data_IF_456967241111
#
_entry.id   IF_456967241111
#
_cell.length_a   1.000
_cell.length_b   1.000
_cell.length_c   1.000
_cell.angle_alpha   90.00
_cell.angle_beta   90.00
_cell.angle_gamma   90.00
#
_symmetry.space_group_name_H-M   'P 1'
#
loop_
_entity.id
_entity.type
_entity.pdbx_description
1 polymer ?
#
# COMPACT_ATOMS: atom_id res chain seq x y z
N UNK A 1 -3.71 -12.05 27.56
CA UNK A 1 -2.61 -12.24 26.47
C UNK A 1 -2.09 -13.61 25.81
N UNK A 2 -1.90 -14.46 24.89
CA UNK A 2 -1.42 -15.53 24.98
C UNK A 2 -0.45 -15.04 23.97
N UNK A 3 0.98 -16.04 23.73
CA UNK A 3 1.97 -15.80 22.51
C UNK A 3 1.63 -15.56 21.57
N UNK A 4 0.71 -16.50 21.03
CA UNK A 4 0.40 -15.84 19.35
C UNK A 4 0.09 -14.53 19.29
N UNK A 5 -0.93 -14.03 20.20
CA UNK A 5 -1.10 -12.63 19.66
C UNK A 5 0.08 -11.74 19.90
N UNK A 6 0.67 -12.00 20.81
CA UNK A 6 1.96 -10.76 20.81
C UNK A 6 2.84 -10.90 19.39
N UNK A 7 3.10 -12.29 18.94
CA UNK A 7 3.76 -12.40 17.65
C UNK A 7 3.31 -11.51 16.78
N UNK A 8 1.94 -12.26 16.70
CA UNK A 8 1.16 -11.45 15.47
C UNK A 8 1.22 -9.81 15.80
N UNK A 9 1.01 -9.19 16.56
CA UNK A 9 1.51 -7.95 17.25
C UNK A 9 2.40 -7.76 16.49
N UNK A 10 3.83 -8.32 16.63
CA UNK A 10 5.13 -7.53 16.26
C UNK A 10 4.62 -7.63 14.76
N UNK A 11 3.77 -8.42 14.28
CA UNK A 11 3.84 -8.68 12.53
C UNK A 11 3.05 -6.90 11.85
N UNK A 12 2.22 -7.29 12.70
CA UNK A 12 1.28 -6.05 12.17
C UNK A 12 2.33 -4.70 12.66
N UNK A 13 2.87 -4.08 13.61
CA UNK A 13 3.42 -3.17 14.03
C UNK A 13 4.76 -3.16 12.93
N UNK A 14 5.22 -4.16 12.65
CA UNK A 14 6.34 -4.15 11.33
C UNK A 14 5.85 -3.86 10.59
N UNK A 15 4.69 -4.51 10.04
CA UNK A 15 3.93 -3.93 8.76
C UNK A 15 3.77 -2.30 8.21
N UNK A 16 3.19 -2.00 9.67
CA UNK A 16 2.48 -0.76 9.68
C UNK A 16 4.05 0.69 9.71
N UNK A 17 5.24 -0.03 9.91
CA UNK A 17 6.16 1.04 10.04
C UNK A 17 7.20 0.51 8.81
N UNK A 18 6.98 -0.49 8.19
CA UNK A 18 7.22 -0.64 6.49
C UNK A 18 6.45 0.39 5.72
N UNK A 19 4.86 0.46 6.04
CA UNK A 19 4.48 1.04 5.40
C UNK A 19 4.62 2.78 5.47
N UNK A 20 5.32 3.08 6.87
CA UNK A 20 5.57 4.40 6.67
C UNK A 20 6.18 4.61 5.75
N UNK A 21 7.58 3.92 6.17
CA UNK A 21 8.65 4.42 5.24
C UNK A 21 8.38 4.75 3.87
N UNK A 22 7.79 3.54 3.02
CA UNK A 22 7.24 3.97 1.92
C UNK A 22 6.59 4.79 1.75
N UNK A 23 5.57 5.31 2.55
CA UNK A 23 5.21 6.32 2.36
C UNK A 23 5.69 7.59 2.09
N UNK A 24 6.85 7.72 3.15
CA UNK A 24 7.56 8.95 3.34
C UNK A 24 8.73 8.81 2.05
N UNK A 25 8.73 7.92 1.36
CA UNK A 25 9.89 7.47 0.30
C UNK A 25 8.93 7.60 -0.95
N UNK A 26 7.83 7.17 -1.26
CA UNK A 26 7.27 7.17 -2.22
C UNK A 26 7.00 9.00 -2.63
N UNK A 27 6.67 9.47 -1.67
CA UNK A 27 6.69 11.58 -2.12
C UNK A 27 7.49 11.46 -2.31
N UNK A 28 9.17 11.28 -1.48
CA UNK A 28 10.31 12.29 -2.32
C UNK A 28 10.88 11.64 -3.49
N UNK A 29 10.14 10.34 -3.90
CA UNK A 29 10.34 9.72 -5.60
C UNK A 29 9.74 10.78 -6.69
N UNK A 30 8.22 10.58 -5.97
CA UNK A 30 7.30 11.17 -6.65
C UNK A 30 7.55 13.05 -7.06
N UNK A 31 8.20 13.67 -6.05
CA UNK A 31 8.41 14.68 -6.45
C UNK A 31 9.51 15.08 -6.87
N UNK A 32 10.74 14.08 -6.64
CA UNK A 32 12.30 13.87 -7.94
C UNK A 32 11.86 13.52 -9.12
N UNK A 33 10.82 12.87 -9.77
CA UNK A 33 10.33 12.51 -10.81
C UNK A 33 9.56 14.12 -11.77
N UNK A 34 8.58 14.30 -10.80
CA UNK A 34 8.13 15.29 -11.25
C UNK A 34 9.04 16.57 -12.07
N UNK A 35 10.11 16.74 -10.74
CA UNK A 35 11.14 17.79 -11.43
C UNK A 35 11.86 17.48 -12.11
N UNK A 36 12.73 15.75 -12.16
CA UNK A 36 13.09 15.45 -13.80
C UNK A 36 12.48 16.14 -15.26
N UNK A 37 11.35 15.12 -14.89
CA UNK A 37 10.25 15.37 -16.11
C UNK A 37 10.09 17.51 -16.69
N UNK A 38 10.39 18.23 -15.77
CA UNK A 38 9.63 19.07 -15.53
C UNK A 38 10.23 20.27 -16.73
N UNK A 39 11.07 19.86 -17.67
CA UNK A 39 12.13 20.36 -18.54
C UNK A 39 11.69 20.06 -20.10
N UNK A 40 10.36 19.15 -19.97
CA UNK A 40 9.43 18.36 -20.64
C UNK A 40 7.99 18.83 -20.96
N UNK A 41 7.85 19.35 -19.51
CA UNK A 41 6.45 20.01 -19.47
C UNK A 41 5.68 20.51 -21.26
N UNK A 42 6.53 21.58 -21.39
CA UNK A 42 5.19 22.25 -22.56
C UNK A 42 5.39 21.36 -23.86
N UNK A 43 6.75 20.34 -23.79
CA UNK A 43 6.34 19.25 -24.90
C UNK A 43 5.55 18.20 -24.48
N UNK A 44 5.05 18.08 -23.65
CA UNK A 44 3.82 16.47 -23.55
C UNK A 44 2.82 17.34 -23.41
N UNK A 45 2.54 18.82 -22.69
CA UNK A 45 0.84 19.58 -22.94
C UNK A 45 0.60 19.60 -24.54
N UNK A 46 1.75 19.96 -25.09
CA UNK A 46 1.59 20.26 -26.79
C UNK A 46 1.21 18.59 -27.59
N UNK A 47 1.71 17.55 -27.21
CA UNK A 47 1.37 15.89 -27.41
C UNK A 47 0.06 15.44 -26.73
N UNK A 48 0.17 16.22 -25.55
CA UNK A 48 -1.48 16.28 -24.86
C UNK A 48 -2.84 17.02 -25.69
N UNK A 49 -2.72 17.76 -25.68
CA UNK A 49 -3.34 18.53 -26.53
C UNK A 49 -3.49 18.20 -28.47
N UNK A 50 -2.54 17.92 -29.26
CA UNK A 50 -2.72 17.47 -30.07
C UNK A 50 -3.84 15.85 -30.54
N UNK A 51 -3.64 15.34 -29.26
CA UNK A 51 -4.04 14.05 -28.94
C UNK A 51 -5.36 14.13 -28.47
N UNK A 52 -5.83 15.17 -27.49
CA UNK A 52 -6.82 15.40 -27.15
C UNK A 52 -7.96 16.06 -28.46
N UNK A 53 -7.51 16.65 -29.35
CA UNK A 53 -7.70 17.26 -30.64
C UNK A 53 -7.99 16.24 -31.53
N UNK A 54 -7.36 14.78 -31.83
CA UNK A 54 -7.02 13.90 -32.75
C UNK A 54 -8.35 13.07 -31.88
N UNK A 55 -8.52 12.49 -30.86
CA UNK A 55 -9.24 11.58 -30.25
C UNK A 55 -10.61 11.97 -30.58
N UNK A 56 -11.22 13.33 -30.31
CA UNK A 56 -12.32 14.25 -30.40
C UNK A 56 -12.49 13.62 -31.74
N UNK A 57 -11.67 14.28 -33.23
CA UNK A 57 -12.27 14.03 -34.36
C UNK A 57 -12.21 12.77 -34.55
N UNK A 58 -11.51 11.72 -34.35
CA UNK A 58 -12.04 10.07 -34.42
C UNK A 58 -13.28 9.73 -33.88
N UNK A 59 -13.02 10.38 -32.29
CA UNK A 59 -14.38 9.59 -31.67
C UNK A 59 -15.67 9.74 -32.43
N UNK A 60 -16.24 11.07 -32.86
CA UNK A 60 -17.07 12.09 -33.80
C UNK A 60 -17.51 10.95 -35.27
N UNK A 61 -16.02 10.85 -36.28
CA UNK A 61 -16.20 10.18 -37.53
C UNK A 61 -16.73 9.00 -36.79
N UNK A 62 -15.56 7.79 -36.14
CA UNK A 62 -16.54 6.98 -35.57
C UNK A 62 -17.98 6.54 -35.03
N UNK A 63 -18.86 7.73 -35.20
CA UNK A 63 -19.92 8.17 -34.12
C UNK A 63 -20.75 8.05 -35.66
N UNK A 64 -20.64 9.01 -36.42
CA UNK A 64 -20.76 9.05 -37.73
C UNK A 64 -21.06 8.03 -38.54
N UNK A 65 -20.02 7.40 -38.49
CA UNK A 65 -19.92 5.98 -39.49
C UNK A 65 -20.70 5.09 -38.84
N UNK A 66 -21.35 4.80 -37.77
CA UNK A 66 -21.84 3.76 -36.70
C UNK A 66 -23.33 4.27 -37.22
N UNK A 67 -23.41 5.78 -37.38
CA UNK A 67 -25.25 6.23 -37.36
C UNK A 67 -25.57 5.54 -39.05
N UNK A 68 -24.86 6.04 -39.76
CA UNK A 68 -24.92 5.42 -41.23
C UNK A 68 -25.24 4.35 -41.82
N UNK A 69 -26.08 4.29 -42.65
CA UNK A 69 -26.81 3.06 -43.30
C UNK A 69 -25.13 2.11 -43.90
N UNK A 70 -24.73 2.55 -44.55
CA UNK A 70 -24.00 1.90 -45.61
C UNK A 70 -22.76 1.10 -44.64
N UNK A 71 -22.40 2.56 -44.19
CA UNK A 71 -21.07 2.34 -43.67
C UNK A 71 -21.31 1.27 -41.96
N UNK A 72 -21.79 1.16 -41.26
CA UNK A 72 -22.83 0.58 -39.87
C UNK A 72 -21.16 0.50 -39.19
N UNK A 73 -20.62 1.23 -38.97
CA UNK A 73 -19.39 0.86 -37.89
C UNK A 73 -19.52 0.23 -36.70
N UNK A 74 -18.94 -0.76 -36.47
CA UNK A 74 -19.51 -1.81 -35.13
C UNK A 74 -18.37 -1.80 -34.15
N UNK A 75 -17.36 -1.11 -34.11
CA UNK A 75 -16.49 -0.60 -32.84
C UNK A 75 -14.91 -1.32 -33.08
N UNK A 76 -14.03 -0.79 -32.67
CA UNK A 76 -12.94 -1.75 -32.35
C UNK A 76 -12.22 -1.21 -31.19
N UNK A 77 -11.82 -2.92 -30.67
CA UNK A 77 -10.70 -2.74 -29.33
C UNK A 77 -9.27 -1.74 -29.47
N UNK A 78 -9.16 -1.91 -30.62
CA UNK A 78 -7.80 -1.64 -31.02
C UNK A 78 -7.84 0.02 -30.84
N UNK A 79 -8.77 0.42 -31.13
CA UNK A 79 -8.95 2.38 -31.20
C UNK A 79 -9.03 2.72 -29.83
N UNK A 80 -10.16 2.08 -29.20
CA UNK A 80 -10.74 2.11 -28.02
C UNK A 80 -9.15 2.11 -26.75
N UNK A 81 -8.56 1.12 -27.18
CA UNK A 81 -7.19 1.29 -26.30
C UNK A 81 -6.59 1.68 -26.55
N UNK A 82 -6.19 2.02 -27.59
CA UNK A 82 -4.62 2.92 -28.12
C UNK A 82 -5.19 4.48 -27.34
N UNK A 83 -6.72 5.14 -27.59
CA UNK A 83 -7.31 6.36 -26.98
C UNK A 83 -7.14 6.24 -25.02
N UNK A 84 -7.32 5.40 -25.10
CA UNK A 84 -7.40 5.10 -23.23
C UNK A 84 -5.78 4.93 -22.85
N UNK A 85 -5.10 4.28 -23.53
CA UNK A 85 -3.46 4.72 -23.21
C UNK A 85 -2.85 5.84 -23.68
N UNK A 86 -3.47 6.89 -24.42
CA UNK A 86 -3.10 8.14 -24.35
C UNK A 86 -3.57 9.27 -23.59
N UNK A 87 -4.64 8.78 -23.15
CA UNK A 87 -5.47 10.03 -22.48
C UNK A 87 -4.81 10.64 -21.49
N UNK A 88 -3.82 10.25 -20.80
CA UNK A 88 -2.44 10.93 -19.60
C UNK A 88 -1.18 10.52 -20.62
N UNK A 89 -0.69 11.02 -21.86
CA UNK A 89 0.72 10.94 -21.83
C UNK A 89 1.72 11.18 -20.98
N UNK A 90 1.92 12.08 -20.37
CA UNK A 90 2.57 12.11 -18.63
C UNK A 90 2.80 11.09 -17.90
N UNK A 91 1.54 10.76 -17.54
CA UNK A 91 0.72 9.62 -16.73
C UNK A 91 2.13 8.35 -17.59
N UNK A 92 1.42 7.89 -18.67
CA UNK A 92 2.47 7.26 -19.22
C UNK A 92 3.91 7.54 -19.45
N UNK A 93 4.32 8.30 -20.25
CA UNK A 93 5.91 8.78 -20.21
C UNK A 93 6.61 8.47 -18.37
N UNK A 94 5.90 9.10 -17.70
CA UNK A 94 6.66 8.96 -16.19
C UNK A 94 6.57 7.20 -15.91
N UNK A 95 5.46 6.44 -16.00
CA UNK A 95 5.28 5.28 -15.67
C UNK A 95 6.15 4.81 -16.10
N UNK A 96 6.93 4.38 -17.66
CA UNK A 96 7.82 4.27 -18.51
C UNK A 96 9.09 4.39 -18.62
N UNK A 97 9.17 5.59 -17.72
CA UNK A 97 10.87 5.69 -17.63
C UNK A 97 11.06 5.35 -16.50
N UNK A 98 12.62 4.87 -16.70
CA UNK A 98 13.29 3.98 -15.69
C UNK A 98 14.45 5.19 -14.53
N UNK A 99 13.99 6.17 -14.91
CA UNK A 99 14.26 7.86 -14.31
C UNK A 99 16.05 7.37 -13.34
N UNK A 100 16.90 7.29 -14.24
CA UNK A 100 18.65 7.44 -13.78
C UNK A 100 18.69 8.51 -12.71
N UNK A 101 19.93 8.17 -11.86
CA UNK A 101 20.18 9.44 -10.97
C UNK A 101 19.98 9.74 -9.49
N UNK A 102 19.10 10.70 -9.66
CA UNK A 102 18.68 11.26 -8.51
C UNK A 102 17.67 10.27 -7.92
N UNK A 103 16.22 9.80 -8.76
CA UNK A 103 15.26 9.05 -8.29
C UNK A 103 15.83 7.48 -8.17
N UNK A 104 16.99 7.17 -8.37
CA UNK A 104 17.09 5.97 -8.36
C UNK A 104 18.18 5.70 -7.23
N UNK A 105 18.77 6.80 -6.81
CA UNK A 105 19.40 6.88 -5.34
C UNK A 105 18.23 6.96 -3.97
N UNK A 106 17.27 7.60 -4.64
CA UNK A 106 15.96 7.77 -3.47
C UNK A 106 15.64 6.28 -3.34
N UNK A 107 15.43 5.22 -4.32
CA UNK A 107 14.98 4.25 -4.67
C UNK A 107 15.58 3.06 -3.95
N UNK A 108 16.69 3.24 -4.06
CA UNK A 108 18.44 2.50 -3.15
C UNK A 108 17.67 3.02 -1.97
N UNK A 109 17.99 4.08 -1.49
CA UNK A 109 18.12 4.37 0.36
C UNK A 109 16.86 4.12 1.23
N UNK A 110 15.19 4.16 0.24
CA UNK A 110 14.19 3.77 0.81
C UNK A 110 14.08 2.10 1.05
N UNK A 111 14.60 1.29 -0.45
CA UNK A 111 14.48 -0.17 0.12
C UNK A 111 15.91 -0.67 1.24
N UNK A 112 16.89 0.58 1.43
CA UNK A 112 18.03 -0.06 2.09
C UNK A 112 16.99 0.35 3.52
N UNK A 113 16.80 1.37 4.24
CA UNK A 113 15.38 1.48 5.19
C UNK A 113 14.57 0.65 5.53
N UNK A 114 13.87 0.44 4.57
CA UNK A 114 12.87 -1.01 4.58
C UNK A 114 13.57 -2.36 4.68
N UNK A 115 14.82 -2.75 4.26
CA UNK A 115 15.03 -3.85 5.32
C UNK A 115 16.33 -3.45 6.52
N UNK A 116 16.20 -2.35 6.56
CA UNK A 116 16.74 -2.16 7.84
C UNK A 116 15.73 -2.24 8.78
N UNK A 117 14.42 -1.56 9.06
CA UNK A 117 13.50 -1.89 9.64
C UNK A 117 13.06 -3.07 9.82
N UNK A 118 12.95 -4.32 8.70
CA UNK A 118 12.85 -5.62 8.80
C UNK A 118 13.30 -6.48 9.56
N UNK A 119 14.70 -6.38 9.17
CA UNK A 119 16.01 -6.80 10.24
C UNK A 119 16.08 -6.78 11.85
N UNK A 120 15.15 -5.21 12.26
CA UNK A 120 15.44 -4.73 13.38
C UNK A 120 14.18 -5.47 13.87
N UNK A 121 12.86 -5.72 13.26
CA UNK A 121 11.63 -6.27 13.64
C UNK A 121 12.14 -7.90 13.81
N UNK A 122 12.55 -8.37 12.96
CA UNK A 122 13.42 -10.14 12.96
C UNK A 122 13.88 -10.36 13.99
N UNK A 123 14.94 -9.36 14.31
CA UNK A 123 15.75 -9.11 15.77
C UNK A 123 14.53 -9.91 17.04
N UNK A 124 13.26 -8.93 16.87
CA UNK A 124 12.39 -8.85 18.13
C UNK A 124 11.44 -9.88 17.99
N UNK A 125 11.07 -10.36 16.75
CA UNK A 125 10.85 -11.29 16.64
C UNK A 125 11.28 -12.98 17.30
N UNK A 126 12.83 -13.05 17.08
CA UNK A 126 13.41 -14.27 17.51
C UNK A 126 13.30 -14.06 19.00
N UNK A 127 13.73 -13.54 19.50
CA UNK A 127 13.81 -12.91 20.95
C UNK A 127 12.35 -13.37 21.88
N UNK A 128 11.12 -12.41 21.15
CA UNK A 128 10.59 -13.04 21.50
C UNK A 128 9.58 -14.46 21.40
N UNK A 129 10.25 -14.80 20.41
CA UNK A 129 9.71 -16.55 19.94
C UNK A 129 10.70 -17.31 21.45
N UNK A 130 11.89 -17.02 21.18
CA UNK A 130 12.80 -17.89 22.67
C UNK A 130 12.38 -17.63 23.74
N UNK A 131 11.53 -16.54 24.04
CA UNK A 131 11.03 -16.39 25.74
C UNK A 131 9.46 -17.32 25.51
N UNK A 132 10.04 -18.33 26.93
CA UNK A 132 9.19 -19.28 27.74
C UNK A 132 7.42 -18.90 27.91
N UNK A 133 7.40 -17.55 27.82
CA UNK A 133 6.39 -17.22 28.74
C UNK A 133 5.62 -15.45 27.95
N UNK A 134 4.20 -15.54 28.05
CA UNK A 134 3.98 -14.54 27.24
C UNK A 134 3.62 -13.14 27.99
N UNK A 135 3.52 -13.47 29.41
CA UNK A 135 4.11 -11.86 30.09
C UNK A 135 5.56 -11.61 29.79
N UNK A 136 6.46 -12.46 29.47
CA UNK A 136 8.18 -12.03 29.68
C UNK A 136 8.18 -11.05 28.31
N UNK A 137 7.13 -11.78 27.53
CA UNK A 137 7.15 -11.33 26.23
C UNK A 137 6.34 -9.84 25.80
N UNK A 138 5.39 -9.68 26.53
CA UNK A 138 4.71 -8.44 26.86
C UNK A 138 5.40 -7.41 27.76
N UNK A 139 6.62 -7.96 28.92
CA UNK A 139 7.18 -6.95 29.42
C UNK A 139 8.66 -6.22 28.71
N UNK A 140 9.06 -7.07 27.59
CA UNK A 140 10.16 -7.20 26.68
C UNK A 140 9.49 -6.00 25.41
N UNK A 141 8.61 -6.23 24.78
CA UNK A 141 7.95 -5.71 24.09
C UNK A 141 7.98 -3.82 24.59
N UNK A 142 6.88 -3.81 25.81
CA UNK A 142 7.02 -2.46 26.59
C UNK A 142 8.22 -2.01 26.75
N UNK A 143 9.60 -2.63 27.35
CA UNK A 143 10.58 -2.10 27.42
C UNK A 143 11.31 -1.76 26.19
N UNK A 144 11.12 -1.79 24.59
CA UNK A 144 11.14 -1.69 23.58
C UNK A 144 10.43 -0.65 23.30
N UNK A 145 9.74 0.14 23.96
CA UNK A 145 8.65 1.28 23.82
C UNK A 145 7.17 0.46 22.21
N UNK A 146 6.86 -0.86 22.31
CA UNK A 146 5.76 -1.25 22.21
C UNK A 146 4.50 -0.80 22.53
N UNK A 147 3.45 -0.13 21.86
CA UNK A 147 1.96 0.35 23.06
C UNK A 147 1.26 -0.91 23.17
N UNK A 148 1.23 -1.69 24.07
CA UNK A 148 0.22 -2.81 24.03
C UNK A 148 -1.52 -2.75 24.46
N UNK A 149 -1.68 -1.68 24.42
CA UNK A 149 -2.71 -0.86 24.80
C UNK A 149 -3.82 -1.92 23.90
N UNK A 150 -4.13 -1.93 22.55
CA UNK A 150 -4.81 -2.33 21.47
C UNK A 150 -4.96 -3.69 21.77
N UNK A 151 -4.43 -4.67 22.13
CA UNK A 151 -4.34 -6.26 22.96
C UNK A 151 -5.14 -6.03 24.20
N UNK A 152 -4.92 -5.75 24.81
CA UNK A 152 -5.45 -5.16 26.52
C UNK A 152 -6.84 -4.93 26.48
N UNK A 153 -7.43 -3.94 25.58
CA UNK A 153 -9.14 -3.70 25.19
C UNK A 153 -9.69 -5.00 24.39
N UNK A 154 -8.97 -5.62 23.27
CA UNK A 154 -9.58 -6.86 22.75
C UNK A 154 -9.94 -8.06 24.15
N UNK A 155 -8.68 -8.15 24.95
CA UNK A 155 -8.71 -9.34 26.00
C UNK A 155 -9.87 -8.41 26.71
N UNK A 156 -9.65 -7.45 27.16
CA UNK A 156 -10.88 -7.22 28.24
C UNK A 156 -12.23 -7.24 27.54
N UNK A 157 -12.52 -6.95 26.96
CA UNK A 157 -13.62 -7.02 25.39
C UNK A 157 -14.11 -8.99 25.62
N UNK A 158 -13.61 -9.48 25.19
CA UNK A 158 -13.08 -11.44 25.65
C UNK A 158 -13.84 -11.54 26.73
N UNK A 159 -13.03 -10.79 27.95
CA UNK A 159 -13.73 -11.27 29.44
C UNK A 159 -15.22 -10.57 29.56
N UNK A 160 -15.35 -9.22 29.03
CA UNK A 160 -17.11 -8.54 29.12
C UNK A 160 -18.06 -9.15 28.04
N UNK A 161 -17.30 -9.71 28.02
CA UNK A 161 -18.76 -10.58 26.81
C UNK A 161 -19.16 -11.46 28.06
N UNK A 162 -21.29 -11.47 28.17
CA UNK A 162 -21.93 -11.80 29.06
C UNK A 162 -21.53 -13.44 28.92
N UNK A 163 -20.49 -13.88 29.97
CA UNK A 163 -19.91 -15.19 30.29
C UNK A 163 -21.33 -16.02 31.17
N UNK A 164 -21.83 -16.58 31.01
CA UNK A 164 -22.87 -17.52 31.01
C UNK A 164 -22.33 -17.96 32.61
N UNK A 165 -22.35 -17.57 33.66
CA UNK A 165 -21.95 -18.38 34.85
C UNK A 165 -22.63 -19.04 35.63
N UNK A 166 -23.47 -19.92 35.14
CA UNK A 166 -24.44 -21.02 35.30
C UNK A 166 -24.25 -22.31 34.73
N UNK A 167 -23.01 -21.76 33.81
CA UNK A 167 -22.28 -23.00 32.80
C UNK A 167 -20.78 -23.08 33.14
N UNK A 168 -20.37 -22.36 34.63
CA UNK A 168 -19.23 -22.23 34.55
C UNK A 168 -18.93 -22.72 36.14
N UNK A 169 -18.58 -24.43 35.77
CA UNK A 169 -18.20 -25.22 37.37
C UNK A 169 -17.41 -24.34 37.76
N UNK A 170 -17.24 -23.86 38.86
CA UNK A 170 -16.23 -23.68 40.15
C UNK A 170 -16.23 -24.47 40.86
N UNK A 171 -14.71 -25.52 41.11
CA UNK A 171 -14.39 -26.37 41.87
C UNK A 171 -14.41 -26.26 43.28
N UNK A 172 -15.21 -26.57 44.21
CA UNK A 172 -15.56 -26.61 45.17
C UNK A 172 -16.76 -25.07 45.76
N UNK A 173 -17.90 -25.00 46.67
CA UNK A 173 -18.27 -26.64 47.65
C UNK A 173 -19.49 -26.64 47.04
N UNK A 174 -19.79 -27.83 46.88
CA UNK A 174 -21.36 -28.33 47.32
C UNK A 174 -21.59 -28.93 48.55
N UNK A 175 -21.73 -28.19 49.35
CA UNK A 175 -22.93 -28.37 50.28
C UNK A 175 -24.26 -28.18 50.26
#
# INVERSE_FOLDING_TARGET
MNKKDLLGFIERVESKAVKSVETKWDKKIEEAKEKAMSKYNNKIEMYQSAFNNFSTNLTNLLTDMKEDLETGYTHSYDFQNGLRNLANIKKEIKYRCEFKGKVMKLEQDKNKEIEEVKFNYKKVEIVAKGMSSSKKIAEYLEGLGFDLSTLKEDEMKYLSTDIDKSKLFVCGENK
#
